data_IF_467663101234
#
_entry.id   IF_467663101234
#
_cell.length_a   1.000
_cell.length_b   1.000
_cell.length_c   1.000
_cell.angle_alpha   90.00
_cell.angle_beta   90.00
_cell.angle_gamma   90.00
#
_symmetry.space_group_name_H-M   'P 1'
#
loop_
_entity.id
_entity.type
_entity.pdbx_description
1 polymer ?
#
# COMPACT_ATOMS: atom_id res chain seq x y z
N UNK A 1 -0.44 -14.90 -6.96
CA UNK A 1 -1.68 -14.40 -6.90
C UNK A 1 -2.95 -14.79 -7.31
N UNK A 2 -2.39 -16.30 -8.29
CA UNK A 2 -3.45 -17.30 -8.56
C UNK A 2 -3.85 -18.03 -7.83
N UNK A 3 -5.10 -17.66 -7.09
CA UNK A 3 -5.58 -18.74 -5.61
C UNK A 3 -7.19 -18.87 -6.20
N UNK A 4 -7.68 -20.01 -5.48
CA UNK A 4 -8.92 -19.97 -5.51
C UNK A 4 -9.50 -19.21 -4.67
N UNK A 5 -11.08 -18.55 -5.03
CA UNK A 5 -12.46 -19.19 -5.61
C UNK A 5 -12.24 -19.12 -6.97
N UNK A 6 -11.41 -18.21 -7.63
CA UNK A 6 -11.41 -17.89 -8.89
C UNK A 6 -10.22 -18.44 -9.66
N UNK A 7 -9.31 -18.47 -9.30
CA UNK A 7 -7.81 -19.05 -10.29
C UNK A 7 -7.58 -17.81 -10.48
N UNK A 8 -7.28 -17.99 -12.00
CA UNK A 8 -6.42 -16.94 -12.57
C UNK A 8 -7.90 -16.25 -13.65
N UNK A 9 -7.84 -15.03 -12.76
CA UNK A 9 -8.97 -14.27 -13.25
C UNK A 9 -8.51 -12.94 -14.26
N UNK A 10 -8.50 -13.03 -15.61
CA UNK A 10 -8.65 -11.75 -16.49
C UNK A 10 -9.67 -11.95 -17.96
N UNK A 11 -10.61 -11.59 -17.01
CA UNK A 11 -11.91 -11.40 -17.98
C UNK A 11 -11.86 -10.51 -19.24
N UNK A 12 -10.94 -9.48 -19.31
CA UNK A 12 -10.73 -8.44 -20.41
C UNK A 12 -9.84 -9.12 -20.95
N UNK A 13 -8.63 -9.68 -21.27
CA UNK A 13 -8.02 -10.26 -22.03
C UNK A 13 -6.65 -9.41 -21.88
N UNK A 14 -6.46 -8.90 -20.88
CA UNK A 14 -5.49 -7.89 -20.54
C UNK A 14 -3.42 -8.78 -20.40
N UNK A 15 -3.51 -9.59 -20.67
CA UNK A 15 -2.45 -10.83 -20.69
C UNK A 15 -2.45 -11.79 -21.82
N UNK A 16 -3.42 -11.35 -22.73
CA UNK A 16 -3.55 -12.17 -23.98
C UNK A 16 -2.29 -11.61 -25.50
N UNK A 17 -2.00 -10.80 -25.18
CA UNK A 17 -0.93 -9.96 -25.59
C UNK A 17 0.86 -10.33 -25.57
N UNK A 18 0.66 -10.97 -24.61
CA UNK A 18 2.12 -12.15 -24.15
C UNK A 18 3.48 -10.98 -23.53
N UNK A 19 2.87 -10.06 -23.82
CA UNK A 19 3.89 -8.51 -23.39
C UNK A 19 4.32 -8.97 -21.76
N UNK A 20 5.55 -9.60 -21.59
CA UNK A 20 6.19 -9.89 -20.03
C UNK A 20 6.38 -8.17 -19.52
N UNK A 21 6.93 -7.35 -19.96
CA UNK A 21 7.02 -6.23 -19.53
C UNK A 21 6.03 -5.23 -19.18
N UNK A 22 4.98 -5.57 -19.95
CA UNK A 22 3.70 -4.88 -19.29
C UNK A 22 2.48 -5.64 -18.34
N UNK A 23 3.29 -6.96 -18.30
CA UNK A 23 2.54 -7.67 -17.65
C UNK A 23 3.19 -7.42 -15.66
N UNK A 24 4.93 -7.51 -16.06
CA UNK A 24 5.39 -6.92 -14.65
C UNK A 24 5.19 -5.71 -14.58
N UNK A 25 5.14 -5.12 -15.23
CA UNK A 25 4.55 -3.35 -14.73
C UNK A 25 3.07 -3.25 -13.82
N UNK A 26 2.16 -4.05 -14.35
CA UNK A 26 0.82 -4.32 -14.43
C UNK A 26 0.78 -5.06 -12.57
N UNK A 27 1.42 -5.92 -12.57
CA UNK A 27 1.75 -6.61 -11.37
C UNK A 27 2.59 -6.28 -10.10
N UNK A 28 3.44 -5.28 -10.23
CA UNK A 28 4.02 -3.97 -9.54
C UNK A 28 3.11 -2.87 -9.06
N UNK A 29 2.30 -2.53 -9.91
CA UNK A 29 0.84 -1.77 -9.53
C UNK A 29 -0.05 -2.14 -8.54
N UNK A 30 -0.33 -3.49 -8.98
CA UNK A 30 -1.70 -4.61 -8.01
C UNK A 30 -1.04 -4.46 -6.64
N UNK A 31 0.81 -4.62 -6.51
CA UNK A 31 1.30 -4.91 -5.12
C UNK A 31 1.00 -3.20 -4.38
N UNK A 32 1.73 -2.40 -5.24
CA UNK A 32 1.89 -1.14 -4.31
C UNK A 32 0.36 -0.13 -4.06
N UNK A 33 -0.39 -0.45 -5.34
CA UNK A 33 -2.18 -0.14 -4.62
C UNK A 33 -2.26 -1.12 -3.49
N UNK A 34 -2.61 -2.33 -3.26
CA UNK A 34 -2.27 -3.32 -2.56
C UNK A 34 -2.25 -2.88 -1.43
N UNK A 35 -0.63 -2.68 -1.04
CA UNK A 35 0.09 -2.35 0.29
C UNK A 35 -0.75 -0.72 1.26
N UNK A 36 -0.64 0.29 -0.22
CA UNK A 36 -1.33 1.03 0.03
C UNK A 36 -2.58 1.13 0.79
N UNK A 37 -3.65 0.38 0.21
CA UNK A 37 -5.02 0.13 0.31
C UNK A 37 -4.93 -0.56 2.07
N UNK A 38 -4.35 -1.65 2.24
CA UNK A 38 -3.88 -2.33 3.04
C UNK A 38 -3.74 -1.36 4.72
N UNK A 39 -3.10 -0.04 4.41
CA UNK A 39 -2.44 0.73 5.39
C UNK A 39 -3.73 1.51 5.58
N UNK A 40 -4.26 1.59 4.48
CA UNK A 40 -5.64 2.61 4.54
C UNK A 40 -6.51 2.17 5.22
N UNK A 41 -6.90 1.50 5.06
CA UNK A 41 -8.36 0.77 5.57
C UNK A 41 -7.91 0.64 7.13
N UNK A 42 -6.46 -0.18 7.89
CA UNK A 42 -6.40 0.02 9.21
C UNK A 42 -6.24 1.59 9.80
N UNK A 43 -5.58 2.67 9.09
CA UNK A 43 -5.52 4.01 8.86
C UNK A 43 -7.27 4.24 9.21
N UNK A 44 -8.23 3.89 8.85
CA UNK A 44 -9.49 4.37 8.43
C UNK A 44 -9.94 3.76 10.05
N UNK A 45 -9.22 2.39 10.33
CA UNK A 45 -10.12 1.71 11.73
C UNK A 45 -9.75 2.26 12.56
N UNK A 46 -8.15 2.48 13.04
CA UNK A 46 -7.36 2.73 13.69
C UNK A 46 -8.00 3.65 14.61
N UNK A 47 -8.22 5.35 14.44
CA UNK A 47 -8.58 6.16 14.93
C UNK A 47 -9.90 6.05 15.40
N UNK A 48 -10.77 5.36 15.43
CA UNK A 48 -12.22 5.08 16.15
C UNK A 48 -12.02 4.03 17.39
N UNK A 49 -11.17 3.63 17.45
CA UNK A 49 -10.63 3.00 18.97
C UNK A 49 -9.57 3.68 19.95
N UNK A 50 -8.76 4.32 19.21
CA UNK A 50 -7.57 5.29 20.11
C UNK A 50 -6.97 6.34 18.94
N UNK A 51 -6.84 7.27 19.77
CA UNK A 51 -6.37 8.15 19.21
C UNK A 51 -5.01 8.77 20.48
N UNK A 52 -3.99 9.17 19.62
CA UNK A 52 -2.74 9.43 20.71
C UNK A 52 -2.99 10.82 21.16
N UNK A 53 -2.43 10.78 22.49
CA UNK A 53 -2.37 11.91 23.35
C UNK A 53 -1.38 12.84 23.07
N UNK A 54 -1.86 14.47 22.53
CA UNK A 54 -0.73 15.44 22.52
C UNK A 54 -1.60 16.25 21.13
N UNK A 55 -0.59 17.44 20.86
CA UNK A 55 -1.00 18.46 20.19
C UNK A 55 -0.15 17.47 18.83
N UNK A 56 -0.81 17.92 18.02
CA UNK A 56 -0.75 17.54 16.38
C UNK A 56 0.05 18.19 15.59
N UNK A 57 0.00 19.94 16.33
CA UNK A 57 0.46 21.05 15.41
C UNK A 57 0.59 22.35 16.58
N UNK A 58 1.91 22.33 17.71
CA UNK A 58 2.04 23.59 18.65
C UNK A 58 1.60 24.84 18.25
N UNK A 59 1.78 25.20 16.86
CA UNK A 59 1.56 26.03 16.46
C UNK A 59 -0.09 26.41 15.74
N UNK A 60 -1.04 25.63 16.49
CA UNK A 60 -2.79 25.85 15.98
C UNK A 60 -2.97 25.43 16.81
N UNK A 61 -2.49 25.06 18.10
CA UNK A 61 -3.27 24.43 19.58
C UNK A 61 -3.91 23.38 18.79
N UNK A 62 -3.28 22.52 17.80
CA UNK A 62 -4.50 21.37 17.39
C UNK A 62 -4.43 19.97 18.18
N UNK A 63 -5.05 19.32 19.08
CA UNK A 63 -4.81 18.17 19.53
C UNK A 63 -5.29 16.83 18.63
N UNK A 64 -4.77 16.10 18.65
CA UNK A 64 -5.01 14.74 17.83
C UNK A 64 -6.11 14.04 18.27
N UNK A 65 -6.88 14.41 19.39
CA UNK A 65 -8.16 14.16 19.94
C UNK A 65 -9.26 15.04 18.50
N UNK A 66 -9.13 16.38 18.32
CA UNK A 66 -9.93 16.92 17.93
C UNK A 66 -10.03 16.69 16.38
N UNK A 67 -9.28 15.75 15.82
CA UNK A 67 -9.22 15.14 14.10
C UNK A 67 -10.20 14.19 14.56
N UNK A 68 -11.61 15.03 13.64
CA UNK A 68 -12.49 13.73 13.30
C UNK A 68 -12.32 12.62 12.30
N UNK A 69 -13.05 11.37 12.39
CA UNK A 69 -12.37 10.58 12.05
C UNK A 69 -12.52 10.23 10.08
N UNK A 70 -11.88 9.21 9.63
CA UNK A 70 -12.08 9.74 7.79
C UNK A 70 -11.41 10.40 7.41
N UNK A 71 -12.39 10.60 6.22
CA UNK A 71 -12.73 11.87 5.07
C UNK A 71 -12.04 13.35 5.68
N UNK A 72 -13.09 13.29 6.90
CA UNK A 72 -13.06 14.26 7.49
C UNK A 72 -11.61 15.28 8.51
N UNK A 73 -10.74 13.91 8.73
CA UNK A 73 -9.62 14.27 8.97
C UNK A 73 -8.30 15.19 7.96
N UNK A 74 -8.60 14.97 6.52
CA UNK A 74 -7.94 15.75 5.72
C UNK A 74 -8.04 16.37 5.54
N UNK A 75 -9.41 17.23 5.80
CA UNK A 75 -9.48 19.12 5.65
C UNK A 75 -8.75 19.57 7.30
N UNK A 76 -8.85 18.60 8.29
CA UNK A 76 -8.50 19.64 9.50
C UNK A 76 -6.91 19.26 10.05
N UNK A 77 -6.27 19.22 8.63
CA UNK A 77 -4.35 18.59 9.13
C UNK A 77 -3.84 19.97 8.52
N UNK A 78 -2.92 20.39 8.65
CA UNK A 78 -2.29 21.90 8.46
C UNK A 78 -1.53 21.14 7.28
N UNK A 79 -1.71 22.43 6.21
CA UNK A 79 -1.10 22.29 5.09
C UNK A 79 0.63 22.01 4.97
N UNK A 80 1.09 22.42 5.90
CA UNK A 80 2.65 22.16 6.11
C UNK A 80 2.49 20.74 6.76
N UNK A 81 1.99 20.25 7.81
CA UNK A 81 1.82 18.60 7.34
C UNK A 81 1.47 17.93 6.40
N UNK A 82 0.92 18.15 5.65
CA UNK A 82 0.60 17.65 4.44
C UNK A 82 1.99 18.03 3.83
N UNK A 83 2.56 19.27 2.98
CA UNK A 83 3.95 19.10 2.92
C UNK A 83 5.20 18.26 3.04
N UNK A 84 5.08 18.12 4.65
CA UNK A 84 5.47 16.74 5.27
C UNK A 84 5.70 15.47 4.71
N UNK A 85 4.45 15.18 4.46
CA UNK A 85 4.23 13.66 4.36
C UNK A 85 4.43 13.51 3.01
N UNK A 86 3.98 14.72 2.06
CA UNK A 86 3.88 14.44 0.33
C UNK A 86 5.69 14.47 0.18
N UNK A 87 6.35 15.61 0.73
CA UNK A 87 7.87 14.96 0.75
C UNK A 87 8.15 13.78 1.04
N UNK A 88 7.91 13.08 2.26
CA UNK A 88 8.82 12.25 2.94
C UNK A 88 8.23 10.68 1.75
N UNK A 89 7.00 11.10 1.58
CA UNK A 89 6.26 9.97 0.09
C UNK A 89 7.16 10.33 -0.93
N UNK A 90 7.47 11.29 -1.20
CA UNK A 90 8.04 11.33 -2.36
C UNK A 90 9.86 11.12 -2.41
N UNK A 91 10.18 11.35 -1.16
CA UNK A 91 11.53 10.89 -0.75
C UNK A 91 11.92 9.56 -0.73
N UNK A 92 10.60 8.65 -0.05
CA UNK A 92 10.67 7.65 -0.04
C UNK A 92 10.28 6.36 -1.08
N UNK A 93 9.91 7.16 -2.16
CA UNK A 93 9.56 6.77 -3.31
C UNK A 93 10.98 6.94 -4.67
N UNK A 94 11.34 8.11 -4.19
CA UNK A 94 12.73 8.79 -5.03
C UNK A 94 14.04 7.51 -4.85
N UNK A 95 14.31 7.39 -3.35
CA UNK A 95 14.91 6.89 -2.78
C UNK A 95 14.89 4.97 -2.49
N UNK A 96 13.80 4.68 -2.43
CA UNK A 96 13.27 3.42 -2.72
C UNK A 96 13.19 2.64 -3.56
N UNK A 97 13.53 3.43 -4.82
CA UNK A 97 13.03 3.53 -6.46
C UNK A 97 12.48 3.82 -6.83
N UNK A 98 12.85 5.07 -7.79
CA UNK A 98 12.67 5.21 -9.59
C UNK A 98 13.18 4.38 -10.20
N UNK A 99 13.36 2.83 -9.62
CA UNK A 99 13.13 1.62 -9.87
C UNK A 99 12.28 0.82 -10.63
N UNK A 100 11.18 1.78 -11.09
CA UNK A 100 9.57 1.61 -11.82
C UNK A 100 10.66 0.72 -13.43
N UNK A 101 11.41 -0.10 -13.12
CA UNK A 101 12.29 -0.13 -14.70
C UNK A 101 13.41 0.49 -14.51
N UNK A 102 14.80 -0.19 -14.52
CA UNK A 102 15.71 -0.13 -15.14
C UNK A 102 15.65 -1.82 -15.88
N UNK A 103 15.36 -1.72 -17.10
CA UNK A 103 15.80 -2.69 -17.90
C UNK A 103 16.21 -4.09 -17.18
N UNK A 104 15.83 -4.99 -16.86
CA UNK A 104 16.10 -6.35 -16.85
C UNK A 104 16.44 -6.18 -15.67
N UNK A 105 17.14 -5.73 -14.07
CA UNK A 105 17.79 -5.99 -12.73
C UNK A 105 16.86 -6.34 -12.00
N UNK A 106 17.10 -7.98 -11.80
CA UNK A 106 17.34 -8.86 -10.47
C UNK A 106 16.48 -8.87 -9.12
N UNK A 107 15.13 -8.24 -9.48
CA UNK A 107 14.61 -8.62 -8.63
C UNK A 107 13.09 -8.98 -8.80
N UNK A 108 12.23 -9.94 -7.41
CA UNK A 108 11.24 -10.18 -7.71
C UNK A 108 9.83 -9.04 -7.73
N UNK A 109 9.00 -8.57 -8.41
CA UNK A 109 8.30 -7.33 -8.52
C UNK A 109 7.84 -7.24 -6.92
N UNK A 110 8.13 -6.06 -6.72
CA UNK A 110 7.69 -5.07 -5.49
C UNK A 110 8.39 -5.47 -4.52
N UNK A 111 9.72 -6.28 -4.76
CA UNK A 111 10.65 -6.24 -3.30
C UNK A 111 11.86 -4.94 -2.94
N UNK A 112 11.29 -4.48 -2.08
CA UNK A 112 11.69 -3.27 -1.91
C UNK A 112 13.27 -3.36 -0.99
N UNK A 113 14.08 -4.47 -1.32
CA UNK A 113 15.22 -4.80 -0.61
C UNK A 113 15.01 -4.96 1.21
N UNK A 114 13.90 -4.33 1.80
CA UNK A 114 14.06 -4.65 3.22
C UNK A 114 13.62 -6.27 3.21
N UNK A 115 13.81 -6.80 4.14
CA UNK A 115 14.06 -8.32 4.50
C UNK A 115 13.61 -8.07 6.02
N UNK A 116 12.92 -8.42 6.98
CA UNK A 116 12.23 -8.04 8.15
C UNK A 116 12.98 -9.49 9.12
N UNK A 117 14.41 -9.44 9.24
CA UNK A 117 14.32 -10.91 10.31
C UNK A 117 13.43 -11.95 10.42
N UNK A 118 12.36 -11.85 10.75
CA UNK A 118 11.27 -12.60 11.12
C UNK A 118 10.16 -13.13 9.89
N UNK A 119 10.10 -12.30 8.82
CA UNK A 119 9.64 -12.10 8.05
C UNK A 119 9.79 -12.53 6.61
N UNK A 120 11.03 -12.24 6.45
CA UNK A 120 11.58 -13.11 5.20
C UNK A 120 11.88 -14.47 5.39
N UNK A 121 11.84 -15.29 4.83
CA UNK A 121 11.73 -16.74 4.71
C UNK A 121 12.78 -17.48 3.12
N UNK A 122 13.38 -17.79 3.37
CA UNK A 122 14.26 -18.79 2.17
C UNK A 122 13.23 -19.63 1.75
N UNK A 123 12.38 -20.60 1.98
CA UNK A 123 11.36 -21.90 1.66
C UNK A 123 10.77 -21.03 0.59
N UNK A 124 10.86 -21.57 -0.44
CA UNK A 124 10.06 -21.04 -1.10
C UNK A 124 8.57 -21.40 -1.27
N UNK A 125 8.07 -22.70 -0.67
CA UNK A 125 6.96 -22.81 -0.53
C UNK A 125 5.99 -21.73 0.22
N UNK A 126 6.81 -21.16 1.47
CA UNK A 126 6.40 -20.22 2.10
C UNK A 126 6.16 -18.92 1.88
N UNK A 127 7.40 -19.24 1.39
CA UNK A 127 7.17 -17.52 0.16
C UNK A 127 5.81 -17.30 -0.45
N UNK A 128 5.62 -17.99 -1.50
CA UNK A 128 4.47 -18.07 -2.29
C UNK A 128 3.24 -18.40 -1.45
N UNK A 129 3.06 -18.73 -0.78
CA UNK A 129 1.46 -18.99 0.57
C UNK A 129 1.39 -17.16 0.92
N UNK A 130 3.02 -16.34 1.40
CA UNK A 130 3.12 -14.92 1.75
C UNK A 130 2.53 -14.11 1.04
N UNK A 131 3.21 -14.18 -0.07
CA UNK A 131 2.84 -13.45 -1.63
C UNK A 131 1.46 -13.61 -1.97
N UNK A 132 0.81 -14.80 -1.86
CA UNK A 132 -0.63 -14.82 -2.50
C UNK A 132 -1.25 -14.03 -0.71
N UNK A 133 -1.15 -14.29 -0.18
CA UNK A 133 -2.29 -13.66 0.96
C UNK A 133 -1.87 -12.10 1.00
N UNK A 134 -0.72 -11.80 0.87
CA UNK A 134 -0.34 -10.24 0.44
C UNK A 134 -1.50 -9.75 -0.76
N UNK A 135 -1.51 -10.50 -1.41
CA UNK A 135 -2.18 -10.27 -2.19
C UNK A 135 -4.04 -9.88 -2.38
N UNK A 136 -3.95 -11.28 -2.04
CA UNK A 136 -5.65 -11.47 -1.22
C UNK A 136 -5.95 -10.19 -0.18
N UNK A 137 -5.17 -10.12 0.50
CA UNK A 137 -5.64 -8.83 1.77
C UNK A 137 -5.89 -7.41 1.05
N UNK A 138 -4.52 -7.34 0.07
CA UNK A 138 -4.82 -6.08 -0.82
C UNK A 138 -5.49 -5.60 -1.50
N UNK A 139 -6.59 -6.96 -2.40
CA UNK A 139 -7.42 -6.92 -2.98
C UNK A 139 -8.50 -6.53 -2.34
N UNK A 140 -8.60 -7.46 -1.51
CA UNK A 140 -9.66 -7.44 0.06
C UNK A 140 -9.93 -5.51 0.18
N UNK A 141 -8.55 -5.26 0.62
CA UNK A 141 -8.15 -3.92 0.88
C UNK A 141 -8.86 -2.69 0.10
N UNK A 142 -8.57 -3.14 -1.38
CA UNK A 142 -8.83 -1.76 -1.89
C UNK A 142 -10.53 -1.90 -1.98
N UNK A 143 -10.96 -2.76 -1.96
CA UNK A 143 -12.34 -2.82 -2.13
C UNK A 143 -13.26 -2.27 -0.72
N UNK A 144 -12.22 -2.32 0.14
CA UNK A 144 -12.68 -2.45 1.46
C UNK A 144 -12.76 -0.54 1.92
N UNK A 145 -11.59 -0.11 1.48
CA UNK A 145 -11.33 1.45 1.41
C UNK A 145 -12.35 2.08 0.19
N UNK A 146 -12.77 2.04 -0.33
CA UNK A 146 -13.57 2.51 -1.32
C UNK A 146 -15.44 2.38 -0.67
N UNK A 147 -15.44 0.59 -0.09
CA UNK A 147 -16.56 0.80 0.88
C UNK A 147 -17.10 1.90 2.25
N UNK A 148 -15.87 1.97 2.68
CA UNK A 148 -15.60 3.40 3.53
C UNK A 148 -15.65 4.54 3.40
N UNK A 149 -15.09 4.95 1.78
CA UNK A 149 -15.60 6.27 1.25
C UNK A 149 -17.16 6.33 1.25
N UNK A 150 -17.69 5.50 0.94
CA UNK A 150 -19.62 5.89 1.00
C UNK A 150 -20.16 5.21 1.95
#
# INVERSE_FOLDING_TARGET
>A
GVQAPVGFWDPVGFTKDGDTVAFTRRRITEIKHARVSMLACMGYITPEFYKFPGCLSPASGLEFAEIPNGLAAVSKVPGIGWLQIVAYCLYCEATGGFGYNSDGQVGAPGDCGWKPPLLATSDAELRRKRLNAELANGRLAMVAIIGMFF
#
